data_IF_144054388535
#
_entry.id   IF_144054388535
#
_cell.length_a   1.000
_cell.length_b   1.000
_cell.length_c   1.000
_cell.angle_alpha   90.00
_cell.angle_beta   90.00
_cell.angle_gamma   90.00
#
_symmetry.space_group_name_H-M   'P 1'
#
loop_
_entity.id
_entity.type
_entity.pdbx_description
1 polymer ?
#
# COMPACT_ATOMS: atom_id res chain seq x y z
N UNK A 1 8.15 52.46 -39.80
CA UNK A 1 8.10 50.82 -38.60
C UNK A 1 6.49 50.54 -38.72
N UNK A 2 6.41 49.04 -39.44
CA UNK A 2 5.52 48.23 -39.77
C UNK A 2 4.44 48.41 -38.61
N UNK A 3 3.19 48.83 -38.81
CA UNK A 3 1.74 47.73 -38.42
C UNK A 3 1.62 46.73 -38.40
N UNK A 4 2.03 46.14 -39.62
CA UNK A 4 1.93 44.86 -40.15
C UNK A 4 2.70 43.54 -39.23
N UNK A 5 4.01 44.23 -38.48
CA UNK A 5 4.70 43.25 -37.61
C UNK A 5 4.17 43.43 -36.15
N UNK A 6 3.35 44.24 -35.44
CA UNK A 6 2.49 44.50 -34.42
C UNK A 6 1.13 43.18 -34.67
N UNK A 7 0.50 43.01 -35.63
CA UNK A 7 -0.34 42.18 -35.75
C UNK A 7 -0.10 40.69 -35.91
N UNK A 8 0.95 40.19 -36.74
CA UNK A 8 1.56 39.09 -36.47
C UNK A 8 2.20 38.08 -35.29
N UNK A 9 2.68 39.16 -34.23
CA UNK A 9 2.95 39.54 -33.21
C UNK A 9 1.80 39.14 -31.84
N UNK A 10 0.69 39.61 -31.91
CA UNK A 10 -0.10 39.66 -31.40
C UNK A 10 -1.04 38.52 -31.52
N UNK A 11 -0.98 38.21 -33.00
CA UNK A 11 -1.81 36.83 -33.62
C UNK A 11 -0.93 35.51 -32.62
N UNK A 12 0.14 35.69 -33.00
CA UNK A 12 1.24 34.85 -32.60
C UNK A 12 0.91 34.39 -30.93
N UNK A 13 0.97 35.25 -30.42
CA UNK A 13 1.37 35.35 -28.65
C UNK A 13 -0.22 34.99 -27.95
N UNK A 14 -1.83 34.98 -29.35
CA UNK A 14 -3.03 34.87 -28.86
C UNK A 14 -3.30 33.20 -29.15
N UNK A 15 -2.65 32.71 -30.16
CA UNK A 15 -2.20 31.15 -30.09
C UNK A 15 -1.46 30.47 -29.21
N UNK A 16 -0.44 31.00 -29.14
CA UNK A 16 0.56 30.35 -27.94
C UNK A 16 -0.13 30.27 -26.40
N UNK A 17 -1.11 31.30 -25.77
CA UNK A 17 -1.82 31.44 -25.10
C UNK A 17 -3.08 30.53 -24.77
N UNK A 18 -3.55 30.49 -25.97
CA UNK A 18 -4.83 29.37 -25.90
C UNK A 18 -4.65 28.19 -26.20
N UNK A 19 -3.48 27.76 -27.66
CA UNK A 19 -3.07 26.19 -27.27
C UNK A 19 -2.14 26.11 -25.84
N UNK A 20 -1.95 26.85 -24.65
CA UNK A 20 -0.92 26.81 -23.07
C UNK A 20 -2.18 26.34 -22.48
N UNK A 21 -3.25 27.06 -22.29
CA UNK A 21 -4.22 27.36 -21.39
C UNK A 21 -5.34 26.01 -21.68
N UNK A 22 -5.48 25.71 -22.91
CA UNK A 22 -5.89 24.39 -23.80
C UNK A 22 -5.38 23.30 -23.48
N UNK A 23 -4.20 23.23 -23.36
CA UNK A 23 -3.26 22.02 -23.07
C UNK A 23 -3.72 21.70 -21.79
N UNK A 24 -2.91 22.47 -21.01
CA UNK A 24 -3.49 22.61 -19.13
C UNK A 24 -4.39 21.83 -18.98
N UNK A 25 -5.65 22.49 -19.23
CA UNK A 25 -6.92 22.36 -18.96
C UNK A 25 -7.19 20.42 -19.30
N UNK A 26 -6.77 20.23 -20.70
CA UNK A 26 -7.18 19.04 -20.95
C UNK A 26 -6.00 17.96 -20.20
N UNK A 27 -4.78 18.50 -20.22
CA UNK A 27 -4.17 17.50 -19.49
C UNK A 27 -4.39 17.57 -18.11
N UNK A 28 -4.76 18.50 -17.63
CA UNK A 28 -5.91 18.02 -16.36
C UNK A 28 -7.15 17.45 -15.92
N UNK A 29 -8.07 17.81 -17.13
CA UNK A 29 -9.20 16.43 -17.21
C UNK A 29 -8.54 14.85 -16.95
N UNK A 30 -7.92 14.83 -18.08
CA UNK A 30 -6.99 13.19 -18.36
C UNK A 30 -6.77 13.12 -16.89
N UNK A 31 -5.96 13.85 -16.31
CA UNK A 31 -5.14 13.06 -14.85
C UNK A 31 -6.22 13.04 -13.84
N UNK A 32 -7.31 13.72 -13.42
CA UNK A 32 -8.29 13.94 -13.05
C UNK A 32 -9.49 13.22 -13.10
N UNK A 33 -9.45 12.27 -14.40
CA UNK A 33 -10.48 11.17 -14.92
C UNK A 33 -9.43 10.04 -14.80
N UNK A 34 -8.36 10.00 -14.85
CA UNK A 34 -7.51 8.59 -14.24
C UNK A 34 -7.62 8.74 -12.81
N UNK A 35 -7.35 9.59 -12.02
CA UNK A 35 -8.10 9.67 -10.56
C UNK A 35 -8.91 9.35 -9.74
N UNK A 36 -9.61 9.56 -10.87
CA UNK A 36 -11.37 8.87 -10.74
C UNK A 36 -11.47 7.64 -11.15
N UNK A 37 -10.94 7.11 -12.16
CA UNK A 37 -10.71 5.73 -12.12
C UNK A 37 -10.25 5.17 -10.97
N UNK A 38 -9.05 5.51 -10.48
CA UNK A 38 -8.44 4.83 -9.09
C UNK A 38 -8.97 4.61 -8.48
N UNK A 39 -9.78 5.77 -8.17
CA UNK A 39 -10.52 5.86 -6.88
C UNK A 39 -11.97 4.97 -6.95
N UNK A 40 -11.98 4.54 -8.14
CA UNK A 40 -13.63 3.91 -7.72
C UNK A 40 -13.09 2.89 -8.13
N UNK A 41 -12.35 1.91 -8.44
CA UNK A 41 -10.95 0.57 -8.81
C UNK A 41 -11.16 0.29 -6.98
N UNK A 42 -10.59 1.57 -6.41
CA UNK A 42 -9.93 1.21 -4.68
C UNK A 42 -11.42 1.07 -4.28
N UNK A 43 -12.61 1.76 -4.33
CA UNK A 43 -13.89 1.93 -3.72
C UNK A 43 -14.26 0.34 -4.41
N UNK A 44 -14.49 -0.21 -4.99
CA UNK A 44 -15.04 -1.28 -5.40
C UNK A 44 -14.30 -2.47 -4.92
N UNK A 45 -13.19 -2.60 -4.68
CA UNK A 45 -12.17 -3.40 -3.82
C UNK A 45 -12.68 -3.28 -2.17
N UNK A 46 -12.82 -2.10 -1.60
CA UNK A 46 -13.54 -1.56 -0.47
C UNK A 46 -14.85 -2.01 -0.28
N UNK A 47 -15.47 -2.04 -1.32
CA UNK A 47 -16.76 -2.37 -1.09
C UNK A 47 -17.48 -3.95 -0.96
N UNK A 48 -16.30 -4.63 -1.66
CA UNK A 48 -16.16 -6.33 -1.99
C UNK A 48 -15.70 -6.28 -0.28
N UNK A 49 -14.78 -5.86 0.37
CA UNK A 49 -14.31 -6.61 1.53
C UNK A 49 -15.16 -6.34 2.34
N UNK A 50 -15.97 -5.11 2.90
CA UNK A 50 -16.54 -4.64 3.35
C UNK A 50 -18.08 -5.68 3.06
N UNK A 51 -18.30 -6.03 2.54
CA UNK A 51 -19.48 -7.28 1.98
C UNK A 51 -18.94 -8.48 2.56
N UNK A 52 -17.26 -9.08 2.41
CA UNK A 52 -17.15 -10.27 2.80
C UNK A 52 -17.15 -9.86 4.52
N UNK A 53 -16.67 -9.16 4.91
CA UNK A 53 -16.35 -8.88 6.60
C UNK A 53 -18.03 -8.87 6.41
N UNK A 54 -19.04 -8.91 6.27
CA UNK A 54 -20.61 -8.48 6.79
C UNK A 54 -20.82 -9.97 6.42
N UNK A 55 -20.52 -10.77 5.75
CA UNK A 55 -20.83 -12.51 5.40
C UNK A 55 -21.35 -13.04 6.98
N UNK A 56 -22.48 -13.71 6.71
CA UNK A 56 -22.37 -14.82 8.45
C UNK A 56 -21.71 -15.64 7.91
N UNK A 57 -20.99 -15.78 7.26
CA UNK A 57 -19.93 -17.50 7.00
C UNK A 57 -18.75 -16.99 7.33
N UNK A 58 -18.41 -17.64 8.34
CA UNK A 58 -16.98 -17.42 9.14
C UNK A 58 -16.07 -17.71 8.27
N UNK A 59 -16.24 -18.76 6.80
CA UNK A 59 -15.15 -19.14 5.91
C UNK A 59 -14.75 -18.11 5.11
N UNK A 60 -16.07 -17.04 5.45
CA UNK A 60 -15.83 -15.84 4.44
C UNK A 60 -15.31 -14.51 5.16
N UNK A 61 -16.12 -14.37 6.02
CA UNK A 61 -15.59 -13.12 6.67
C UNK A 61 -14.51 -13.26 7.63
N UNK A 62 -14.05 -14.67 8.58
CA UNK A 62 -12.93 -15.22 9.20
C UNK A 62 -11.80 -15.18 8.54
N UNK A 63 -11.74 -15.54 7.20
CA UNK A 63 -10.71 -15.87 6.69
C UNK A 63 -9.30 -15.02 6.80
N UNK A 64 -9.21 -13.19 6.59
CA UNK A 64 -8.84 -12.32 6.73
C UNK A 64 -8.60 -12.51 8.63
N UNK A 65 -8.98 -12.43 9.29
CA UNK A 65 -8.82 -12.21 11.18
C UNK A 65 -7.84 -13.66 10.74
N UNK A 66 -8.33 -15.14 10.58
CA UNK A 66 -7.57 -15.91 11.13
C UNK A 66 -5.91 -15.77 10.25
N UNK A 67 -5.63 -15.80 9.14
CA UNK A 67 -4.11 -15.73 9.15
C UNK A 67 -3.36 -14.49 10.07
N UNK A 68 -3.88 -13.60 10.52
CA UNK A 68 -3.75 -12.26 11.42
C UNK A 68 -3.40 -13.43 12.92
N UNK A 69 -4.67 -13.92 12.98
CA UNK A 69 -4.05 -14.28 14.51
C UNK A 69 -3.52 -15.56 14.57
N UNK A 70 -3.25 -16.83 14.08
CA UNK A 70 -2.05 -17.47 13.19
C UNK A 70 -0.63 -17.17 13.53
N UNK A 71 -0.88 -16.33 12.42
CA UNK A 71 0.89 -15.85 12.60
C UNK A 71 0.88 -15.07 13.67
N UNK A 72 -0.07 -14.12 14.44
CA UNK A 72 0.00 -13.27 16.08
C UNK A 72 0.35 -14.81 16.92
N UNK A 73 -0.78 -15.44 16.74
CA UNK A 73 -0.30 -16.58 18.02
C UNK A 73 1.10 -17.03 17.75
N UNK A 74 1.62 -17.48 16.18
CA UNK A 74 2.96 -18.13 16.28
C UNK A 74 4.18 -17.19 16.93
N UNK A 75 3.92 -16.06 16.72
CA UNK A 75 4.82 -14.55 17.12
C UNK A 75 4.71 -14.82 18.50
N UNK A 76 3.54 -14.87 18.93
CA UNK A 76 3.51 -14.44 20.46
C UNK A 76 4.62 -15.66 21.36
N UNK A 77 3.69 -17.09 20.66
CA UNK A 77 4.58 -18.22 21.28
C UNK A 77 6.14 -18.25 20.87
N UNK A 78 6.74 -18.03 20.01
CA UNK A 78 8.18 -17.77 19.74
C UNK A 78 9.09 -16.94 20.48
N UNK A 79 8.09 -15.44 20.55
CA UNK A 79 9.33 -14.51 21.11
C UNK A 79 9.06 -14.44 22.01
N UNK A 80 7.91 -14.69 23.22
CA UNK A 80 7.73 -14.20 24.35
C UNK A 80 7.37 -15.64 25.13
N UNK A 81 6.13 -16.36 24.89
CA UNK A 81 5.46 -17.81 25.66
C UNK A 81 6.65 -18.34 25.46
N UNK A 82 7.46 -19.03 24.41
CA UNK A 82 8.78 -19.87 24.96
C UNK A 82 9.87 -19.23 25.40
N UNK A 83 10.43 -18.42 25.42
CA UNK A 83 11.33 -17.86 26.80
C UNK A 83 10.76 -17.44 28.22
N UNK A 84 9.84 -17.49 28.53
CA UNK A 84 9.11 -17.24 29.55
C UNK A 84 9.02 -19.30 29.89
N UNK A 85 9.08 -19.49 28.84
CA UNK A 85 8.50 -21.17 29.55
C UNK A 85 9.99 -21.81 29.88
N UNK A 86 10.72 -21.54 29.03
CA UNK A 86 12.54 -21.60 29.95
C UNK A 86 12.54 -21.32 30.93
N UNK A 87 12.40 -19.92 31.05
CA UNK A 87 12.60 -19.21 32.69
C UNK A 87 12.28 -20.03 33.97
N UNK A 88 10.68 -20.53 33.29
CA UNK A 88 9.73 -21.02 34.30
C UNK A 88 10.37 -23.17 34.61
N UNK A 89 11.03 -23.48 33.58
CA UNK A 89 11.58 -24.70 33.38
C UNK A 89 13.08 -24.28 34.69
N UNK A 90 13.93 -23.74 34.42
CA UNK A 90 14.54 -23.34 35.05
C UNK A 90 14.77 -22.86 36.08
N UNK A 91 14.11 -21.56 36.48
CA UNK A 91 13.31 -21.25 38.11
C UNK A 91 12.56 -22.62 38.82
N UNK A 92 11.89 -23.38 38.18
CA UNK A 92 11.05 -24.21 39.36
C UNK A 92 11.61 -25.81 39.25
N UNK A 93 12.77 -25.92 38.12
CA UNK A 93 13.70 -27.21 38.34
C UNK A 93 12.40 -28.32 37.79
N UNK A 94 11.60 -27.63 37.15
CA UNK A 94 10.46 -29.20 36.41
C UNK A 94 11.38 -30.02 35.75
N UNK A 95 11.36 -31.50 35.94
CA UNK A 95 11.60 -32.55 35.45
C UNK A 95 11.39 -32.37 34.02
N UNK A 96 12.10 -32.72 33.29
CA UNK A 96 12.16 -33.19 31.77
C UNK A 96 12.53 -31.81 31.24
N UNK A 97 12.05 -31.87 29.45
CA UNK A 97 12.51 -30.31 28.61
C UNK A 97 11.48 -29.61 28.36
N UNK A 98 11.40 -28.04 28.40
CA UNK A 98 10.28 -27.41 27.98
C UNK A 98 9.69 -28.06 26.76
N UNK A 99 8.58 -27.68 26.47
CA UNK A 99 8.14 -27.50 24.99
C UNK A 99 8.89 -27.57 24.00
N UNK A 100 8.98 -28.39 22.77
CA UNK A 100 9.66 -27.96 21.55
C UNK A 100 9.28 -26.65 21.27
N UNK A 101 10.40 -25.84 20.37
CA UNK A 101 10.19 -24.51 19.69
C UNK A 101 9.09 -24.74 18.51
N UNK A 102 8.22 -24.12 17.93
CA UNK A 102 7.85 -23.92 16.96
C UNK A 102 8.69 -23.72 15.89
N UNK A 103 9.03 -24.79 14.54
CA UNK A 103 9.43 -23.73 13.37
C UNK A 103 8.91 -22.49 12.70
N UNK A 104 9.86 -21.37 13.15
CA UNK A 104 9.17 -20.38 13.02
C UNK A 104 10.19 -19.67 11.63
N UNK A 105 10.94 -20.36 10.90
CA UNK A 105 11.34 -19.91 10.10
C UNK A 105 10.69 -19.45 9.00
N UNK A 106 9.60 -20.45 8.58
CA UNK A 106 8.60 -20.01 7.61
C UNK A 106 7.73 -18.63 7.77
N UNK A 107 7.77 -18.21 8.86
CA UNK A 107 7.56 -16.91 9.23
C UNK A 107 8.16 -15.88 9.28
N UNK A 108 9.34 -16.13 9.44
CA UNK A 108 10.22 -14.95 9.37
C UNK A 108 10.58 -14.85 7.63
N UNK A 109 10.40 -15.77 7.10
CA UNK A 109 10.28 -15.86 5.62
C UNK A 109 9.21 -15.01 5.17
N UNK A 110 8.30 -14.90 5.51
CA UNK A 110 6.70 -14.50 4.85
C UNK A 110 6.89 -13.26 5.82
N UNK A 111 7.25 -12.85 6.86
CA UNK A 111 7.44 -11.39 7.41
C UNK A 111 8.27 -10.64 6.38
N UNK A 112 9.71 -11.06 5.83
CA UNK A 112 10.65 -10.96 5.01
C UNK A 112 10.28 -10.26 3.92
N UNK A 113 9.26 -11.30 3.57
CA UNK A 113 8.86 -10.63 2.22
C UNK A 113 7.44 -9.53 2.04
N UNK A 114 6.57 -9.49 3.38
CA UNK A 114 6.00 -8.42 3.33
C UNK A 114 7.03 -6.91 3.54
N UNK A 115 7.99 -6.98 4.54
CA UNK A 115 8.82 -5.94 4.66
C UNK A 115 9.43 -5.61 3.29
N UNK A 116 9.52 -6.37 2.33
CA UNK A 116 9.94 -6.11 1.25
C UNK A 116 9.13 -5.29 0.41
N UNK A 117 7.76 -5.91 0.25
CA UNK A 117 6.42 -4.87 -0.26
C UNK A 117 6.59 -3.64 0.39
N UNK A 118 6.71 -3.58 1.28
CA UNK A 118 6.45 -2.40 2.16
C UNK A 118 7.75 -1.50 1.63
N UNK A 119 8.89 -2.09 1.77
CA UNK A 119 10.36 -1.35 1.18
C UNK A 119 10.03 -0.69 -0.31
N UNK A 120 9.58 -2.13 -0.89
CA UNK A 120 9.41 -1.20 -2.50
C UNK A 120 8.49 0.23 -2.98
N UNK A 121 7.81 0.24 -2.06
CA UNK A 121 6.68 0.77 -1.86
C UNK A 121 6.96 2.53 -1.13
N UNK A 122 8.19 2.46 0.08
CA UNK A 122 8.80 3.84 0.30
C UNK A 122 9.52 3.83 0.10
N UNK A 123 10.26 3.05 -1.51
CA UNK A 123 11.33 3.43 -2.58
C UNK A 123 11.01 4.22 -3.50
N UNK A 124 9.67 3.90 -3.95
CA UNK A 124 8.44 4.54 -5.08
C UNK A 124 8.76 5.18 -4.74
N UNK A 125 7.31 5.87 -3.52
CA UNK A 125 7.33 7.39 -3.03
C UNK A 125 9.13 8.30 -2.64
N UNK A 126 10.15 7.71 -2.25
CA UNK A 126 11.13 8.43 -1.88
C UNK A 126 11.47 8.60 -3.28
N UNK A 127 11.39 8.24 -4.99
CA UNK A 127 11.98 8.31 -6.03
C UNK A 127 10.90 9.36 -6.56
N UNK A 128 9.94 9.94 -6.41
CA UNK A 128 8.53 10.36 -6.80
C UNK A 128 8.12 9.48 -7.15
N UNK A 129 8.36 8.52 -7.33
CA UNK A 129 6.97 7.53 -8.57
C UNK A 129 5.78 6.62 -8.22
N UNK A 130 5.99 6.79 -6.58
CA UNK A 130 4.37 6.48 -6.34
C UNK A 130 3.13 7.52 -7.00
N UNK A 131 2.22 6.66 -7.53
CA UNK A 131 1.47 6.74 -8.27
C UNK A 131 0.77 7.98 -8.00
N UNK A 132 0.50 8.16 -6.35
CA UNK A 132 -0.42 9.37 -6.02
C UNK A 132 0.48 10.98 -6.50
N UNK A 133 1.69 11.04 -6.58
CA UNK A 133 2.37 12.54 -7.44
C UNK A 133 2.49 12.68 -8.78
N UNK A 134 1.58 12.84 -9.70
CA UNK A 134 1.80 13.56 -10.81
C UNK A 134 3.13 14.40 -10.73
N UNK A 135 4.04 14.83 -11.27
CA UNK A 135 5.00 16.02 -12.04
C UNK A 135 4.29 15.79 -13.03
N UNK A 136 3.58 17.30 -13.71
CA UNK A 136 2.90 18.20 -14.26
C UNK A 136 4.99 18.16 -14.90
N UNK A 137 5.32 17.94 -15.87
CA UNK A 137 6.46 18.57 -16.80
C UNK A 137 5.62 19.92 -17.63
#
# INVERSE_FOLDING_TARGET
>A
MNALGLGAIIEGVGKIADDLITSDEERLKVALQEKQIDAALIQGQLDVNKAEAQSASLFVAGARPFVIWVGGFSLAYAGIIYPLLLWVWSFFQVPGSPPPMIESDSLEVIMLGLLGVGGMRSFDKLKGKDTRRIKLK
#
